data_IF_764581300946
#
_entry.id   IF_764581300946
#
_cell.length_a   1.000
_cell.length_b   1.000
_cell.length_c   1.000
_cell.angle_alpha   90.00
_cell.angle_beta   90.00
_cell.angle_gamma   90.00
#
_symmetry.space_group_name_H-M   'P 1'
#
loop_
_entity.id
_entity.type
_entity.pdbx_description
1 polymer ?
#
# COMPACT_ATOMS: atom_id res chain seq x y z
N UNK A 1 -7.76 -1.18 4.23
CA UNK A 1 -8.88 -0.48 3.88
C UNK A 1 -8.97 -0.20 2.51
N UNK A 2 -7.80 -0.27 1.63
CA UNK A 2 -8.60 0.09 0.11
C UNK A 2 -9.47 -0.86 -0.55
N UNK A 3 -9.63 -2.22 -0.53
CA UNK A 3 -10.32 -3.06 -1.18
C UNK A 3 -11.47 -3.60 -0.20
N UNK A 4 -11.92 -3.00 0.59
CA UNK A 4 -13.73 -2.78 1.22
C UNK A 4 -13.93 -1.64 0.61
N UNK A 5 -13.36 -0.69 0.80
CA UNK A 5 -13.83 0.75 -0.23
C UNK A 5 -14.24 0.28 -1.86
N UNK A 6 -13.10 -0.67 -2.25
CA UNK A 6 -13.40 -0.85 -3.49
C UNK A 6 -14.65 -1.90 -3.96
N UNK A 7 -14.96 -2.46 -3.24
CA UNK A 7 -15.96 -3.80 -3.14
C UNK A 7 -17.36 -3.06 -3.00
N UNK A 8 -17.21 -2.36 -2.14
CA UNK A 8 -18.73 -1.22 -1.11
C UNK A 8 -19.12 -0.21 -2.95
N UNK A 9 -17.82 -0.02 -3.38
CA UNK A 9 -18.07 1.40 -4.89
C UNK A 9 -18.31 0.36 -5.90
N UNK A 10 -18.40 -0.63 -6.32
CA UNK A 10 -18.53 -2.04 -6.87
C UNK A 10 -20.29 -1.80 -6.84
N UNK A 11 -20.86 -2.61 -5.69
CA UNK A 11 -22.48 -2.85 -5.26
C UNK A 11 -23.00 -1.81 -5.22
N UNK A 12 -22.49 -0.62 -5.20
CA UNK A 12 -23.55 1.05 -4.99
C UNK A 12 -23.64 1.51 -6.14
N UNK A 13 -22.58 2.07 -7.05
CA UNK A 13 -22.42 2.39 -7.77
C UNK A 13 -22.10 2.24 -9.55
N UNK A 14 -22.47 0.63 -9.31
CA UNK A 14 -21.77 -0.01 -10.98
C UNK A 14 -20.27 0.07 -11.04
N UNK A 15 -19.61 -0.65 -12.56
CA UNK A 15 -19.07 -0.80 -12.99
C UNK A 15 -18.43 1.17 -13.57
N UNK A 16 -16.86 1.22 -13.35
CA UNK A 16 -16.58 2.82 -13.25
C UNK A 16 -16.66 3.58 -15.11
N UNK A 17 -16.52 4.41 -15.13
CA UNK A 17 -16.80 4.88 -16.56
C UNK A 17 -15.73 4.50 -17.63
N UNK A 18 -15.74 3.80 -18.62
CA UNK A 18 -14.38 3.75 -19.50
C UNK A 18 -14.17 2.40 -19.32
N UNK A 19 -14.95 1.44 -17.91
CA UNK A 19 -14.17 0.16 -17.47
C UNK A 19 -14.58 -0.88 -19.01
N UNK A 20 -13.77 -1.58 -19.48
CA UNK A 20 -14.24 -2.52 -20.41
C UNK A 20 -14.23 -3.92 -20.14
N UNK A 21 -14.73 -4.76 -20.82
CA UNK A 21 -15.10 -6.38 -20.55
C UNK A 21 -15.84 -6.77 -19.27
N UNK A 22 -15.58 -8.13 -18.41
CA UNK A 22 -16.14 -8.32 -17.80
C UNK A 22 -15.16 -8.38 -16.31
N UNK A 23 -14.78 -7.34 -15.90
CA UNK A 23 -13.13 -7.09 -15.00
C UNK A 23 -13.72 -5.92 -14.87
N UNK A 24 -12.73 -5.58 -13.40
CA UNK A 24 -12.54 -4.27 -12.32
C UNK A 24 -11.74 -3.42 -12.31
N UNK A 25 -10.57 -3.75 -13.96
CA UNK A 25 -9.13 -3.54 -13.98
C UNK A 25 -8.64 -1.80 -13.32
N UNK A 26 -9.62 -1.16 -14.36
CA UNK A 26 -9.36 0.20 -13.80
C UNK A 26 -9.85 0.64 -12.52
N UNK A 27 -10.59 0.51 -11.74
CA UNK A 27 -11.07 0.12 -10.22
C UNK A 27 -9.80 -0.17 -9.49
N UNK A 28 -9.45 -1.50 -10.16
CA UNK A 28 -7.94 -2.32 -9.43
C UNK A 28 -7.08 -1.27 -9.19
N UNK A 29 -6.78 -0.52 -10.43
CA UNK A 29 -5.50 0.00 -10.49
C UNK A 29 -5.86 1.67 -9.48
N UNK A 30 -6.79 2.22 -9.71
CA UNK A 30 -7.49 3.32 -8.77
C UNK A 30 -7.06 3.06 -7.46
N UNK A 31 -7.42 2.18 -7.11
CA UNK A 31 -7.74 1.65 -5.60
C UNK A 31 -5.81 1.24 -4.87
N UNK A 32 -5.11 0.21 -6.16
CA UNK A 32 -3.90 0.06 -5.64
C UNK A 32 -3.07 1.38 -5.71
N UNK A 33 -2.98 2.41 -6.61
CA UNK A 33 -2.39 3.54 -6.53
C UNK A 33 -2.57 4.24 -4.81
N UNK A 34 -3.39 4.14 -4.07
CA UNK A 34 -4.14 4.86 -3.26
C UNK A 34 -2.93 4.76 -1.85
N UNK A 35 -2.60 3.11 -2.04
CA UNK A 35 -1.57 2.89 -0.74
C UNK A 35 -0.18 2.58 -1.10
N UNK A 36 0.50 2.69 -2.56
CA UNK A 36 1.39 2.41 -3.01
C UNK A 36 2.52 3.53 -3.72
N UNK A 37 1.75 3.60 -4.72
CA UNK A 37 2.53 4.97 -6.04
C UNK A 37 2.34 6.19 -5.46
N UNK A 38 1.32 6.51 -5.16
CA UNK A 38 0.77 7.87 -4.96
C UNK A 38 1.07 8.08 -3.44
N UNK A 39 1.52 7.63 -2.49
CA UNK A 39 1.83 8.00 -1.21
C UNK A 39 3.38 8.16 -1.17
N UNK A 40 4.05 7.21 -2.16
CA UNK A 40 5.28 7.42 -2.38
C UNK A 40 6.16 8.80 -3.07
N UNK A 41 4.67 9.04 -4.68
CA UNK A 41 5.48 10.27 -4.98
C UNK A 41 4.86 11.08 -3.94
N UNK A 42 4.02 11.53 -3.03
CA UNK A 42 3.61 12.99 -2.30
C UNK A 42 4.76 12.65 -1.31
N UNK A 43 5.64 11.28 -0.55
CA UNK A 43 6.71 11.94 0.11
C UNK A 43 8.56 11.61 -1.05
N UNK A 44 7.72 11.69 -2.02
CA UNK A 44 9.20 11.88 -2.59
C UNK A 44 10.27 10.91 -2.64
N UNK A 45 9.53 10.10 -2.69
CA UNK A 45 10.34 8.20 -2.09
C UNK A 45 9.51 7.41 -3.36
N UNK A 46 9.37 7.72 -4.67
CA UNK A 46 8.86 7.21 -5.58
C UNK A 46 10.05 6.46 -6.83
N UNK A 47 11.39 6.91 -6.30
CA UNK A 47 12.23 6.27 -6.76
C UNK A 47 12.72 5.21 -6.58
N UNK A 48 12.38 4.70 -5.38
CA UNK A 48 12.85 3.52 -4.59
C UNK A 48 11.89 2.30 -4.42
N UNK A 49 10.51 3.15 -3.94
CA UNK A 49 9.52 1.95 -3.84
C UNK A 49 8.15 2.91 -4.29
N UNK A 50 7.14 1.78 -4.01
CA UNK A 50 5.83 1.99 -4.18
C UNK A 50 5.35 1.47 -5.74
N UNK A 51 6.12 0.91 -6.31
CA UNK A 51 5.48 0.11 -7.09
C UNK A 51 6.24 -0.87 -8.02
N UNK A 52 6.21 -2.07 -8.84
CA UNK A 52 7.11 -2.81 -9.32
C UNK A 52 7.61 -2.49 -10.80
N UNK A 53 8.34 -1.62 -10.30
CA UNK A 53 9.27 -1.02 -11.85
C UNK A 53 10.83 -1.55 -11.74
N UNK A 54 10.92 -1.42 -12.66
CA UNK A 54 12.96 -1.81 -12.79
C UNK A 54 13.26 -0.89 -12.25
N UNK A 55 14.81 -1.04 -11.30
CA UNK A 55 15.51 -0.07 -10.74
C UNK A 55 14.82 0.01 -9.36
N UNK A 56 13.56 -0.14 -8.80
CA UNK A 56 13.02 0.16 -7.62
C UNK A 56 13.29 -0.73 -6.85
N UNK A 57 13.41 -0.80 -5.39
CA UNK A 57 14.04 -1.71 -4.00
C UNK A 57 12.91 -2.90 -4.16
N UNK A 58 13.64 -4.14 -4.38
CA UNK A 58 12.39 -5.06 -4.60
C UNK A 58 11.61 -5.57 -2.92
N UNK A 59 10.60 -4.46 -3.08
CA UNK A 59 9.78 -5.02 -1.69
C UNK A 59 8.47 -5.14 -2.02
N UNK A 60 8.06 -6.32 -1.65
CA UNK A 60 7.41 -6.85 -2.77
C UNK A 60 6.12 -8.34 -1.48
N UNK A 61 4.96 -8.05 -2.00
CA UNK A 61 4.09 -8.64 -1.29
C UNK A 61 3.19 -9.93 -1.73
N UNK A 62 3.55 -10.97 -1.49
CA UNK A 62 2.86 -12.21 -2.38
C UNK A 62 1.47 -12.85 -2.04
N UNK A 63 0.71 -12.87 -2.29
CA UNK A 63 -0.90 -13.01 -2.35
C UNK A 63 -1.44 -14.05 -2.34
N UNK A 64 -1.54 -15.55 -1.90
CA UNK A 64 -2.75 -16.35 -2.45
C UNK A 64 -3.80 -15.44 -2.78
N UNK A 65 -4.66 -15.75 -3.88
CA UNK A 65 -5.88 -14.93 -4.49
C UNK A 65 -6.92 -14.70 -2.86
N UNK A 66 -7.20 -16.01 -2.40
CA UNK A 66 -8.17 -16.13 -1.48
C UNK A 66 -8.09 -15.06 -0.47
N UNK A 67 -7.06 -14.76 -0.02
CA UNK A 67 -6.63 -13.74 1.26
C UNK A 67 -6.09 -12.65 0.87
N UNK A 68 -6.02 -12.43 -0.57
CA UNK A 68 -5.93 -10.83 -1.34
C UNK A 68 -6.50 -9.77 -0.37
N UNK A 69 -5.34 -8.84 0.01
CA UNK A 69 -5.43 -7.95 0.98
C UNK A 69 -5.97 -7.77 2.36
N UNK A 70 -5.91 -9.30 3.05
CA UNK A 70 -6.30 -9.88 4.30
C UNK A 70 -5.17 -10.18 4.55
N UNK A 71 -4.57 -11.64 4.46
CA UNK A 71 -3.56 -11.69 5.02
C UNK A 71 -2.51 -12.33 3.85
N UNK A 72 -1.30 -11.91 3.91
CA UNK A 72 -0.28 -12.45 2.49
C UNK A 72 0.46 -13.39 2.98
N UNK A 73 0.73 -14.20 1.80
CA UNK A 73 1.48 -15.50 2.06
C UNK A 73 3.04 -14.85 2.55
N UNK A 74 3.78 -13.95 1.71
CA UNK A 74 5.08 -13.65 2.03
C UNK A 74 5.18 -11.95 1.49
N UNK A 75 5.49 -11.55 2.75
CA UNK A 75 6.26 -10.20 2.54
C UNK A 75 7.87 -10.04 2.22
N UNK A 76 8.41 -9.26 1.20
CA UNK A 76 9.78 -9.38 0.87
C UNK A 76 10.10 -8.01 1.19
N UNK A 77 11.46 -7.81 1.35
CA UNK A 77 12.33 -6.41 1.89
C UNK A 77 13.37 -6.47 0.92
N UNK A 78 13.34 -5.78 0.27
CA UNK A 78 15.03 -5.65 -0.70
C UNK A 78 15.05 -7.05 -1.21
N UNK A 79 14.55 -8.04 -1.43
CA UNK A 79 14.69 -8.81 -2.70
C UNK A 79 14.26 -10.62 -1.47
N UNK A 80 14.47 -10.41 -0.34
CA UNK A 80 15.10 -11.17 1.21
C UNK A 80 13.05 -11.12 1.68
N UNK A 81 12.62 -12.64 2.02
CA UNK A 81 11.77 -12.54 2.59
C UNK A 81 11.98 -11.88 4.11
N UNK A 82 10.98 -11.27 4.26
CA UNK A 82 10.99 -10.17 5.98
C UNK A 82 9.72 -11.58 6.96
N UNK A 83 9.11 -11.56 6.16
CA UNK A 83 7.94 -12.00 6.89
C UNK A 83 6.99 -13.07 6.17
N UNK A 84 6.59 -14.04 6.70
CA UNK A 84 5.55 -15.40 6.25
C UNK A 84 5.17 -15.94 7.14
N UNK A 85 4.02 -16.49 6.38
CA UNK A 85 2.76 -17.35 7.12
C UNK A 85 3.44 -19.10 7.48
N UNK A 86 3.81 -19.45 8.43
CA UNK A 86 4.77 -20.56 8.73
C UNK A 86 3.97 -21.50 9.47
N UNK A 87 3.93 -22.83 9.50
CA UNK A 87 3.83 -23.58 10.47
C UNK A 87 4.35 -23.90 11.50
N UNK A 88 4.51 -25.23 12.16
CA UNK A 88 5.09 -25.73 13.42
C UNK A 88 6.63 -25.43 12.71
N UNK A 89 7.81 -24.55 13.40
CA UNK A 89 9.02 -24.98 12.88
C UNK A 89 9.47 -26.60 13.20
N UNK A 90 8.91 -27.35 14.08
CA UNK A 90 9.86 -28.35 14.27
C UNK A 90 8.83 -29.77 13.63
N UNK A 91 7.97 -28.98 12.45
CA UNK A 91 7.38 -30.48 11.75
C UNK A 91 8.58 -30.73 10.37
N UNK A 92 7.91 -32.09 9.86
CA UNK A 92 8.76 -32.19 8.62
C UNK A 92 8.90 -31.16 7.58
N UNK A 93 7.75 -30.76 7.24
CA UNK A 93 7.89 -29.81 6.05
C UNK A 93 6.64 -28.28 6.71
N UNK A 94 6.76 -27.21 6.41
CA UNK A 94 6.54 -25.54 6.78
C UNK A 94 4.97 -25.72 6.54
N UNK A 95 4.31 -26.61 6.59
CA UNK A 95 2.78 -26.19 6.45
C UNK A 95 2.04 -26.79 7.33
N UNK A 96 2.31 -27.72 8.38
CA UNK A 96 1.99 -28.18 9.72
C UNK A 96 1.15 -27.46 10.72
N UNK A 97 0.29 -26.91 11.33
CA UNK A 97 -0.05 -26.11 11.74
C UNK A 97 0.67 -26.09 13.42
N UNK A 98 0.52 -25.09 14.30
CA UNK A 98 -0.45 -23.80 14.21
C UNK A 98 0.67 -22.60 12.88
N UNK A 99 -0.03 -22.34 11.79
CA UNK A 99 0.46 -21.40 10.78
C UNK A 99 0.17 -20.49 11.08
N UNK A 100 1.17 -19.46 11.70
CA UNK A 100 1.36 -18.13 12.03
C UNK A 100 2.28 -17.06 11.05
N UNK A 101 1.96 -15.85 11.46
CA UNK A 101 3.04 -14.88 11.18
C UNK A 101 4.47 -14.84 11.56
N UNK A 102 5.49 -15.35 11.33
CA UNK A 102 6.99 -15.53 11.75
C UNK A 102 7.82 -14.31 10.67
N UNK A 103 8.75 -13.98 11.07
CA UNK A 103 10.04 -13.28 11.37
C UNK A 103 10.94 -13.82 10.34
N UNK A 104 11.51 -13.67 9.29
CA UNK A 104 12.17 -14.44 8.50
C UNK A 104 13.39 -13.82 8.38
N UNK A 105 14.26 -14.60 7.55
CA UNK A 105 16.00 -13.83 7.57
C UNK A 105 16.02 -12.31 7.27
N UNK A 106 15.65 -12.01 6.53
CA UNK A 106 15.55 -10.72 6.34
C UNK A 106 15.20 -9.60 7.74
N UNK A 107 14.60 -10.26 8.56
CA UNK A 107 14.43 -9.63 10.15
C UNK A 107 15.23 -9.92 10.87
N UNK A 108 16.67 -10.08 10.30
CA UNK A 108 17.56 -10.57 11.52
C UNK A 108 19.13 -9.97 11.04
N UNK A 109 19.25 -9.16 12.09
CA UNK A 109 21.05 -8.99 11.94
C UNK A 109 21.34 -8.13 11.05
N UNK A 110 22.78 -8.24 10.52
CA UNK A 110 22.72 -7.01 9.29
C UNK A 110 22.19 -6.95 7.64
N UNK A 111 21.38 -8.22 7.87
CA UNK A 111 20.06 -8.28 6.88
C UNK A 111 18.82 -7.50 6.99
N UNK A 112 18.60 -6.36 8.39
CA UNK A 112 17.94 -5.60 8.32
C UNK A 112 18.70 -4.36 7.47
N UNK A 113 19.79 -4.38 8.03
CA UNK A 113 20.63 -2.81 7.47
C UNK A 113 20.52 -2.84 5.67
N UNK A 114 21.08 -4.23 5.11
CA UNK A 114 21.11 -4.42 3.39
C UNK A 114 19.84 -4.03 2.95
N UNK A 115 18.63 -4.75 3.77
CA UNK A 115 17.22 -4.82 2.58
C UNK A 115 16.03 -3.49 2.72
N UNK A 116 16.59 -2.80 3.72
CA UNK A 116 15.62 -1.46 4.18
C UNK A 116 16.48 -0.14 4.01
N UNK A 117 15.69 0.83 3.48
CA UNK A 117 16.08 2.12 3.62
C UNK A 117 15.49 2.89 4.84
N UNK A 118 16.51 3.90 4.83
CA UNK A 118 16.29 5.13 5.95
C UNK A 118 16.54 6.34 4.84
N UNK A 119 15.05 7.18 4.51
CA UNK A 119 14.88 8.45 4.12
C UNK A 119 15.15 9.74 4.97
N UNK A 120 16.00 10.36 4.14
CA UNK A 120 16.15 11.73 4.71
C UNK A 120 16.00 12.64 4.08
N UNK A 121 16.01 14.26 4.29
CA UNK A 121 16.49 14.87 3.84
C UNK A 121 17.59 15.12 3.09
N UNK A 122 17.46 15.78 1.64
CA UNK A 122 18.35 16.07 1.05
C UNK A 122 19.82 16.90 2.09
N UNK A 123 19.51 17.81 2.83
CA UNK A 123 20.48 18.58 3.73
C UNK A 123 21.13 17.54 4.25
N UNK A 124 20.46 16.45 4.79
CA UNK A 124 20.87 15.77 6.51
C UNK A 124 22.09 14.14 5.36
N UNK A 125 21.59 13.65 4.27
CA UNK A 125 21.88 13.32 3.69
C UNK A 125 23.42 13.63 2.59
N UNK A 126 23.59 14.72 2.02
CA UNK A 126 24.46 15.47 1.95
C UNK A 126 25.58 15.78 3.25
N UNK A 127 25.54 16.20 4.45
CA UNK A 127 25.56 16.64 5.39
C UNK A 127 26.69 15.46 6.16
N UNK A 128 26.33 14.06 5.48
CA UNK A 128 26.96 12.73 6.01
C UNK A 128 26.35 12.68 7.47
N UNK A 129 25.17 12.66 7.83
CA UNK A 129 24.54 12.19 8.78
C UNK A 129 24.41 10.47 9.11
N UNK A 130 24.19 10.33 8.44
CA UNK A 130 24.55 8.74 7.75
C UNK A 130 25.72 8.50 8.20
N UNK A 131 26.91 8.54 8.46
CA UNK A 131 27.60 8.34 8.74
C UNK A 131 28.12 8.95 9.82
N UNK A 132 27.70 9.98 10.46
CA UNK A 132 27.85 10.55 11.57
C UNK A 132 27.14 9.29 13.01
N UNK A 133 25.80 9.36 12.57
CA UNK A 133 25.15 8.34 13.52
C UNK A 133 25.13 6.94 13.43
N UNK A 134 26.28 6.37 12.39
CA UNK A 134 26.41 4.88 12.43
C UNK A 134 25.50 4.24 11.51
N UNK A 135 24.19 4.74 11.22
CA UNK A 135 23.05 4.06 10.67
C UNK A 135 23.98 3.09 9.60
N UNK A 136 23.11 1.63 10.22
CA UNK A 136 23.40 0.48 9.22
C UNK A 136 22.45 0.38 8.06
N UNK A 137 21.65 0.89 8.06
CA UNK A 137 20.71 0.59 6.53
C UNK A 137 21.16 1.89 5.75
N UNK A 138 20.94 1.78 4.72
CA UNK A 138 21.45 2.64 3.58
C UNK A 138 20.92 3.67 3.50
N UNK A 139 20.95 5.01 3.61
CA UNK A 139 20.44 6.41 3.67
C UNK A 139 19.64 6.94 1.86
N UNK A 140 18.93 7.07 1.86
CA UNK A 140 18.04 7.49 1.13
C UNK A 140 18.17 9.51 0.90
N UNK A 141 17.94 10.13 0.00
CA UNK A 141 17.61 10.87 0.03
C UNK A 141 16.12 11.65 -0.44
N UNK A 142 14.99 12.00 -0.28
CA UNK A 142 13.85 12.37 -0.66
C UNK A 142 13.98 13.51 -1.47
N UNK A 143 13.36 13.24 -2.82
CA UNK A 143 13.24 14.20 -3.63
C UNK A 143 11.67 14.76 -4.20
N UNK A 144 11.92 15.69 -5.29
CA UNK A 144 10.57 16.04 -5.67
C UNK A 144 9.30 16.50 -4.31
N UNK A 145 9.44 16.47 -3.34
CA UNK A 145 8.09 16.80 -2.52
C UNK A 145 7.40 18.14 -2.88
N UNK A 146 8.03 19.22 -3.83
CA UNK A 146 7.52 20.19 -4.09
C UNK A 146 7.15 20.59 -5.65
N UNK A 147 6.10 21.49 -6.35
CA UNK A 147 6.01 21.45 -7.62
C UNK A 147 5.20 20.03 -7.89
N UNK A 148 4.74 19.56 -7.21
CA UNK A 148 3.25 17.99 -7.14
C UNK A 148 1.70 18.75 -6.99
N UNK A 149 0.94 18.38 -7.76
CA UNK A 149 -0.08 19.29 -7.76
C UNK A 149 -1.19 17.41 -7.64
N UNK A 150 -2.78 18.01 -7.79
CA UNK A 150 -3.12 16.65 -8.04
C UNK A 150 -3.24 15.67 -9.31
N UNK A 151 -2.65 16.51 -10.19
CA UNK A 151 -2.98 15.79 -11.74
C UNK A 151 -1.39 15.01 -11.65
N UNK A 152 -0.77 14.75 -10.62
CA UNK A 152 0.68 13.98 -10.23
C UNK A 152 0.05 12.79 -9.73
N UNK A 153 -1.44 12.75 -8.82
CA UNK A 153 -2.15 11.55 -8.74
C UNK A 153 -2.25 10.55 -9.48
N UNK A 154 -1.53 9.52 -9.59
CA UNK A 154 -1.88 8.39 -11.08
C UNK A 154 -3.09 7.68 -10.30
N UNK A 155 -4.32 7.73 -11.43
CA UNK A 155 -5.57 7.48 -11.49
C UNK A 155 -6.51 7.77 -10.62
N UNK A 156 -5.67 9.12 -9.94
CA UNK A 156 -6.64 9.45 -8.59
C UNK A 156 -6.62 10.90 -9.07
N UNK A 157 -6.73 11.88 -10.14
CA UNK A 157 -6.54 13.40 -10.48
C UNK A 157 -7.47 14.23 -10.44
N UNK A 158 -8.54 13.22 -10.04
CA UNK A 158 -9.91 14.22 -10.07
C UNK A 158 -9.90 15.04 -8.89
N UNK A 159 -9.86 16.43 -9.50
CA UNK A 159 -10.90 17.80 -8.87
C UNK A 159 -11.63 18.80 -9.22
N UNK A 160 -12.99 18.28 -8.22
CA UNK A 160 -14.15 18.71 -8.39
C UNK A 160 -14.14 19.71 -7.54
N UNK A 161 -15.23 20.70 -8.18
CA UNK A 161 -15.58 21.63 -6.93
C UNK A 161 -16.48 21.11 -6.04
N UNK A 162 -15.94 21.19 -4.48
CA UNK A 162 -16.08 20.69 -3.18
C UNK A 162 -17.47 21.65 -3.41
N UNK A 163 -18.38 21.21 -2.15
CA UNK A 163 -19.36 22.07 -1.59
C UNK A 163 -19.76 21.64 -0.46
N UNK A 164 -19.69 21.81 0.74
CA UNK A 164 -20.10 21.63 1.96
C UNK A 164 -21.01 22.37 3.16
N UNK A 165 -22.09 21.75 2.88
CA UNK A 165 -23.37 22.63 3.58
C UNK A 165 -22.64 22.61 5.12
N UNK A 166 -22.33 24.04 5.70
CA UNK A 166 -22.15 23.88 7.32
C UNK A 166 -23.30 23.48 8.33
N UNK A 167 -24.34 23.36 8.06
CA UNK A 167 -25.63 22.96 8.84
C UNK A 167 -25.82 21.24 8.88
N UNK A 168 -26.06 21.24 7.40
CA UNK A 168 -26.49 19.73 7.11
C UNK A 168 -24.96 18.67 7.06
N UNK A 169 -24.21 19.48 6.91
CA UNK A 169 -23.13 18.42 5.95
C UNK A 169 -23.21 17.78 5.27
N UNK A 170 -24.07 18.11 4.35
CA UNK A 170 -24.31 17.71 2.66
C UNK A 170 -23.19 17.97 1.76
N UNK A 171 -22.24 16.99 1.86
CA UNK A 171 -21.55 16.94 0.24
C UNK A 171 -21.82 16.97 -0.51
N UNK A 172 -21.24 18.33 -1.79
CA UNK A 172 -21.43 18.05 -2.98
C UNK A 172 -20.23 18.22 -3.66
N UNK A 173 -19.67 17.44 -4.77
CA UNK A 173 -19.22 17.32 -6.03
C UNK A 173 -19.72 17.78 -7.39
N UNK A 174 -19.34 19.08 -8.05
CA UNK A 174 -19.52 19.63 -8.89
C UNK A 174 -21.28 19.57 -8.61
N UNK A 175 -22.02 20.19 -7.87
CA UNK A 175 -23.48 20.25 -7.73
C UNK A 175 -24.09 18.98 -7.31
N UNK A 176 -23.35 17.76 -7.27
CA UNK A 176 -23.98 16.59 -6.79
C UNK A 176 -24.06 16.02 -5.72
N UNK A 177 -25.04 15.74 -4.69
CA UNK A 177 -24.69 14.85 -3.51
C UNK A 177 -24.16 13.46 -3.39
N UNK A 178 -23.53 13.64 -2.83
CA UNK A 178 -22.28 12.47 -2.43
C UNK A 178 -22.88 11.79 -1.32
N UNK A 179 -23.64 10.71 -1.03
CA UNK A 179 -24.15 9.77 -0.70
C UNK A 179 -23.94 8.65 -0.30
N UNK A 180 -23.34 7.60 0.44
CA UNK A 180 -23.83 6.10 0.35
C UNK A 180 -24.66 5.49 1.47
N UNK A 181 -25.13 4.87 1.46
CA UNK A 181 -25.99 3.62 2.49
C UNK A 181 -24.77 3.07 3.39
N UNK A 182 -24.98 3.00 4.33
CA UNK A 182 -24.18 2.32 5.35
C UNK A 182 -24.02 0.76 5.31
N UNK A 183 -22.59 0.08 5.01
CA UNK A 183 -22.57 -1.51 5.08
C UNK A 183 -23.19 -2.30 6.06
N UNK A 184 -23.76 -3.27 5.92
CA UNK A 184 -24.17 -3.58 6.84
C UNK A 184 -23.33 -5.32 7.10
N UNK A 185 -22.56 -5.58 6.40
CA UNK A 185 -21.77 -6.60 6.28
C UNK A 185 -20.45 -6.03 5.35
N UNK A 186 -19.05 -6.92 5.11
CA UNK A 186 -18.19 -6.61 4.84
C UNK A 186 -17.45 -7.43 4.17
N UNK A 187 -16.68 -7.68 2.94
CA UNK A 187 -16.06 -8.66 2.71
C UNK A 187 -14.55 -8.85 3.02
N UNK A 188 -13.74 -9.35 3.32
CA UNK A 188 -12.25 -9.83 4.11
C UNK A 188 -12.46 -9.00 5.66
N UNK A 189 -13.62 -9.80 6.40
CA UNK A 189 -14.14 -9.50 7.72
C UNK A 189 -13.96 -10.86 8.35
N UNK A 190 -15.42 -11.46 9.35
CA UNK A 190 -15.81 -12.20 10.04
C UNK A 190 -15.31 -13.93 9.27
N UNK A 191 -14.99 -13.72 8.20
CA UNK A 191 -14.22 -15.31 7.19
C UNK A 191 -12.85 -15.45 7.70
N UNK A 192 -12.41 -14.34 7.96
CA UNK A 192 -10.74 -14.75 7.90
C UNK A 192 -9.85 -14.08 9.36
N UNK A 193 -10.91 -13.44 10.39
CA UNK A 193 -10.23 -13.24 11.52
C UNK A 193 -10.65 -13.98 12.89
N UNK A 194 -10.05 -14.57 13.68
CA UNK A 194 -10.27 -15.49 14.49
C UNK A 194 -11.35 -14.62 15.81
N UNK A 195 -10.76 -13.40 15.54
CA UNK A 195 -11.58 -12.30 16.48
C UNK A 195 -11.56 -10.64 15.74
#
# INVERSE_FOLDING_TARGET
>A
MSGISRHRGLLQRGALPGEHGNADNMRARRYVAKYTVNPAIAHGVAHEVGSIEAGRLADLVIWHPAFFGVKPALVLKGGMIAWAAMGDPNASIPTPEPVIYRPMFAAFGRAIGETSLTFLSRAAAEGGIHDHLGLARRAVAVSRCRGLSKSDMINNSFLPTMEVDPETYEVRANGELLTCEPAKQLAMAQRYFLF
#
